data_IF_726211102436
#
_entry.id   IF_726211102436
#
_cell.length_a   1.000
_cell.length_b   1.000
_cell.length_c   1.000
_cell.angle_alpha   90.00
_cell.angle_beta   90.00
_cell.angle_gamma   90.00
#
_symmetry.space_group_name_H-M   'P 1'
#
loop_
_entity.id
_entity.type
_entity.pdbx_description
1 polymer ?
#
# COMPACT_ATOMS: atom_id res chain seq x y z
N UNK A 1 5.94 83.10 -29.91
CA UNK A 1 4.80 82.34 -30.17
C UNK A 1 5.14 80.80 -29.64
N UNK A 2 5.03 79.99 -28.50
CA UNK A 2 5.27 78.80 -28.48
C UNK A 2 4.38 77.77 -28.51
N UNK A 3 5.19 77.09 -29.55
CA UNK A 3 4.21 75.45 -30.40
C UNK A 3 4.97 74.62 -29.46
N UNK A 4 3.59 73.71 -29.39
CA UNK A 4 3.59 72.73 -28.57
C UNK A 4 3.79 71.32 -28.62
N UNK A 5 4.84 70.50 -27.87
CA UNK A 5 4.35 69.05 -28.09
C UNK A 5 4.78 68.32 -26.83
N UNK A 6 3.36 68.13 -26.19
CA UNK A 6 2.95 67.29 -25.32
C UNK A 6 4.15 66.33 -24.82
N UNK A 7 4.41 66.35 -22.92
CA UNK A 7 4.66 65.23 -22.91
C UNK A 7 3.80 64.49 -22.35
N UNK A 8 3.48 63.45 -22.83
CA UNK A 8 2.12 62.09 -22.80
C UNK A 8 2.76 62.27 -21.50
N UNK A 9 2.46 61.91 -20.43
CA UNK A 9 2.47 61.53 -19.09
C UNK A 9 1.91 59.95 -19.50
N UNK A 10 1.76 58.92 -19.86
CA UNK A 10 1.28 57.68 -19.96
C UNK A 10 1.44 57.02 -18.93
N UNK A 11 0.09 57.29 -18.69
CA UNK A 11 -0.42 56.43 -17.15
C UNK A 11 0.08 54.55 -17.68
N UNK A 12 1.38 54.12 -17.37
CA UNK A 12 2.01 52.77 -17.35
C UNK A 12 0.97 52.53 -16.35
N UNK A 13 0.97 50.93 -16.51
CA UNK A 13 0.48 50.14 -15.39
C UNK A 13 1.79 50.11 -14.02
N UNK A 14 2.77 50.31 -14.45
CA UNK A 14 3.90 50.35 -13.12
C UNK A 14 3.67 51.22 -12.20
N UNK A 15 2.73 52.77 -12.33
CA UNK A 15 2.69 53.84 -11.86
C UNK A 15 0.95 53.86 -11.58
N UNK A 16 -0.04 52.55 -11.37
CA UNK A 16 -0.97 52.87 -10.86
C UNK A 16 -1.01 51.39 -9.72
N UNK A 17 -1.05 52.16 -8.43
CA UNK A 17 -1.52 50.98 -7.18
C UNK A 17 -2.99 50.50 -7.21
N UNK A 18 -3.83 50.80 -8.00
CA UNK A 18 -5.35 50.63 -8.20
C UNK A 18 -5.12 49.02 -8.79
N UNK A 19 -4.07 48.72 -9.44
CA UNK A 19 -3.94 47.61 -10.59
C UNK A 19 -4.05 46.82 -9.81
N UNK A 20 -5.63 45.38 -9.86
CA UNK A 20 -5.68 44.48 -8.99
C UNK A 20 -4.26 43.24 -9.67
N UNK A 21 -4.05 42.57 -8.50
CA UNK A 21 -2.96 41.70 -8.76
C UNK A 21 -3.81 40.51 -9.51
N UNK A 22 -2.99 39.60 -10.37
CA UNK A 22 -3.42 38.98 -11.08
C UNK A 22 -3.28 37.81 -10.00
N UNK A 23 -4.04 36.80 -9.38
CA UNK A 23 -3.56 35.59 -8.62
C UNK A 23 -4.62 34.46 -9.12
N UNK A 24 -3.95 33.23 -9.62
CA UNK A 24 -4.52 32.34 -10.49
C UNK A 24 -5.16 31.37 -9.13
N UNK A 25 -6.96 31.49 -9.42
CA UNK A 25 -7.67 30.74 -9.03
C UNK A 25 -7.72 29.26 -8.81
N UNK A 26 -6.77 28.44 -8.41
CA UNK A 26 -6.58 27.37 -8.42
C UNK A 26 -5.14 27.31 -7.60
N UNK A 27 -5.46 26.01 -6.68
CA UNK A 27 -4.28 25.10 -5.85
C UNK A 27 -4.04 24.05 -6.43
N UNK A 28 -3.10 23.88 -7.40
CA UNK A 28 -2.55 22.43 -7.74
C UNK A 28 -1.97 21.38 -6.37
N UNK A 29 -2.14 20.42 -6.53
CA UNK A 29 -1.79 19.82 -5.40
C UNK A 29 -1.53 17.97 -6.18
N UNK A 30 0.26 18.36 -6.77
CA UNK A 30 0.57 16.66 -6.92
C UNK A 30 1.45 16.13 -5.80
N UNK A 31 0.41 15.33 -5.25
CA UNK A 31 1.01 14.44 -4.35
C UNK A 31 0.58 12.80 -4.67
N UNK A 32 1.84 11.93 -4.22
CA UNK A 32 1.34 10.66 -4.77
C UNK A 32 0.24 9.82 -3.40
N UNK A 33 -1.39 9.64 -3.96
CA UNK A 33 -2.47 9.34 -2.94
C UNK A 33 -2.58 7.81 -2.78
N UNK A 34 -1.59 7.27 -3.93
CA UNK A 34 -2.24 5.85 -4.61
C UNK A 34 -1.85 4.59 -3.25
N UNK A 35 -3.11 3.78 -3.50
CA UNK A 35 -3.33 2.88 -2.23
C UNK A 35 -3.25 1.51 -2.78
N UNK A 36 -2.47 1.09 -3.33
CA UNK A 36 -2.79 -0.42 -4.28
C UNK A 36 -2.88 -1.24 -3.83
N UNK A 37 -2.34 -1.64 -2.44
CA UNK A 37 -2.56 -2.56 -1.80
C UNK A 37 -4.02 -2.83 -1.01
N UNK A 38 -4.44 -1.66 -0.22
CA UNK A 38 -5.86 -1.40 0.24
C UNK A 38 -6.56 -1.57 -0.56
N UNK A 39 -6.35 -1.42 -1.69
CA UNK A 39 -7.57 -0.98 -3.36
C UNK A 39 -7.67 -2.84 -3.18
N UNK A 40 -6.53 -3.69 -3.30
CA UNK A 40 -6.98 -4.48 -4.19
C UNK A 40 -7.02 -6.03 -3.09
N UNK A 41 -7.00 -5.59 -1.82
CA UNK A 41 -7.67 -6.29 -0.58
C UNK A 41 -9.16 -6.24 -0.51
N UNK A 42 -9.83 -7.35 0.41
CA UNK A 42 -10.88 -7.19 0.95
C UNK A 42 -11.17 -6.38 2.40
N UNK A 43 -12.10 -6.06 2.51
CA UNK A 43 -12.41 -5.18 3.87
C UNK A 43 -13.73 -5.76 4.83
N UNK A 44 -13.60 -5.87 6.36
CA UNK A 44 -14.51 -5.95 6.79
C UNK A 44 -14.28 -5.26 8.21
N UNK A 45 -15.01 -5.35 9.59
CA UNK A 45 -15.11 -4.84 10.20
C UNK A 45 -14.36 -5.49 11.46
N UNK A 46 -14.22 -4.97 12.92
CA UNK A 46 -13.43 -5.66 14.19
C UNK A 46 -14.22 -5.52 15.34
N UNK A 47 -14.81 -5.75 16.23
CA UNK A 47 -15.22 -5.24 17.44
C UNK A 47 -14.33 -5.12 18.49
N UNK A 48 -13.21 -5.42 18.46
CA UNK A 48 -12.01 -5.65 19.65
C UNK A 48 -10.86 -5.09 19.04
N UNK A 49 -10.10 -4.72 20.20
CA UNK A 49 -8.73 -4.29 19.68
C UNK A 49 -7.83 -5.60 19.38
N UNK A 50 -8.03 -6.42 19.33
CA UNK A 50 -6.72 -7.47 19.28
C UNK A 50 -8.14 -8.73 18.56
N UNK A 51 -7.94 -8.52 17.05
CA UNK A 51 -8.91 -9.56 16.37
C UNK A 51 -8.71 -10.69 16.01
N UNK A 52 -9.07 -11.63 16.32
CA UNK A 52 -9.08 -13.14 16.22
C UNK A 52 -9.59 -13.59 15.38
N UNK A 53 -9.16 -14.93 14.55
CA UNK A 53 -9.88 -15.33 13.75
C UNK A 53 -9.52 -17.19 13.69
N UNK A 54 -9.95 -18.22 12.61
CA UNK A 54 -9.95 -19.50 12.73
C UNK A 54 -8.97 -19.76 11.25
N UNK A 55 -8.04 -20.51 11.30
CA UNK A 55 -7.60 -21.36 10.04
C UNK A 55 -7.79 -22.48 10.28
N UNK A 56 -8.19 -23.71 9.23
CA UNK A 56 -8.34 -24.35 9.57
C UNK A 56 -7.83 -25.03 7.91
N UNK A 57 -6.85 -26.61 8.44
CA UNK A 57 -6.49 -27.34 7.64
C UNK A 57 -7.34 -28.26 7.05
N UNK A 58 -7.22 -28.71 5.86
CA UNK A 58 -7.44 -30.30 4.88
C UNK A 58 -6.55 -31.37 5.26
N UNK A 59 -6.92 -32.47 5.40
CA UNK A 59 -5.92 -33.71 5.50
C UNK A 59 -5.36 -33.87 4.07
N UNK A 60 -4.10 -33.99 4.04
CA UNK A 60 -2.84 -34.43 2.94
C UNK A 60 -3.41 -35.30 1.96
N UNK A 61 -3.60 -35.04 0.74
CA UNK A 61 -3.85 -36.43 -0.11
C UNK A 61 -2.94 -37.61 -0.12
N UNK A 62 -4.05 -38.59 0.32
CA UNK A 62 -3.32 -39.83 0.36
C UNK A 62 -3.29 -40.99 -0.37
N UNK A 63 -3.20 -42.39 -1.00
CA UNK A 63 -3.59 -43.32 -1.59
C UNK A 63 -5.06 -43.22 -0.66
N UNK A 64 -6.15 -43.79 -1.25
CA UNK A 64 -7.57 -43.88 -0.37
C UNK A 64 -8.41 -44.97 -0.78
N UNK A 65 -7.53 -46.28 -1.03
CA UNK A 65 -8.56 -47.78 -1.47
C UNK A 65 -8.36 -48.23 -0.57
N UNK A 66 -9.88 -48.63 0.26
CA UNK A 66 -10.74 -49.38 0.98
C UNK A 66 -11.05 -50.72 0.69
N UNK A 67 -10.73 -51.55 1.08
CA UNK A 67 -11.63 -53.21 0.89
C UNK A 67 -13.30 -53.09 1.04
N UNK A 68 -13.44 -54.08 -0.21
CA UNK A 68 -15.17 -54.32 -0.17
C UNK A 68 -15.19 -54.94 1.48
N UNK A 69 -16.16 -54.63 1.85
CA UNK A 69 -16.93 -54.77 3.15
C UNK A 69 -16.08 -54.24 4.54
N UNK A 70 -15.14 -53.34 4.49
CA UNK A 70 -14.74 -52.57 5.39
C UNK A 70 -15.35 -51.89 6.59
N UNK A 71 -15.39 -51.98 7.57
CA UNK A 71 -15.82 -51.36 8.71
C UNK A 71 -14.72 -49.88 8.56
N UNK A 72 -16.22 -48.68 9.06
CA UNK A 72 -15.59 -47.31 9.09
C UNK A 72 -14.72 -46.88 10.73
N UNK A 73 -13.73 -46.93 10.47
CA UNK A 73 -13.13 -46.28 11.60
C UNK A 73 -12.37 -44.75 11.51
N UNK A 74 -13.19 -43.94 12.65
CA UNK A 74 -12.97 -42.57 12.48
C UNK A 74 -11.49 -42.47 13.02
N UNK A 75 -11.37 -41.46 12.15
CA UNK A 75 -9.93 -40.44 12.57
C UNK A 75 -10.05 -39.71 13.22
N UNK A 76 -9.11 -39.07 14.06
CA UNK A 76 -8.92 -37.91 14.94
C UNK A 76 -8.43 -36.78 14.35
N UNK A 77 -9.96 -35.77 14.90
CA UNK A 77 -10.27 -34.63 14.23
C UNK A 77 -9.85 -33.21 14.65
N UNK A 78 -8.65 -33.26 13.81
CA UNK A 78 -7.95 -31.63 13.79
C UNK A 78 -8.83 -30.19 14.26
N UNK A 79 -8.81 -29.35 15.22
CA UNK A 79 -9.11 -28.50 15.35
C UNK A 79 -8.57 -27.44 15.10
N UNK A 80 -9.14 -25.93 14.46
CA UNK A 80 -9.05 -25.32 13.98
C UNK A 80 -7.54 -24.57 14.37
N UNK A 81 -6.61 -23.58 14.48
CA UNK A 81 -5.93 -22.90 14.29
C UNK A 81 -6.30 -21.39 14.78
N UNK A 82 -6.06 -21.02 16.22
CA UNK A 82 -5.98 -19.27 15.99
C UNK A 82 -4.92 -18.50 15.43
N UNK A 83 -5.04 -17.42 14.54
CA UNK A 83 -4.44 -16.37 14.45
C UNK A 83 -4.72 -15.21 14.71
N UNK A 84 -4.05 -13.96 15.19
CA UNK A 84 -4.25 -12.67 15.52
C UNK A 84 -3.38 -11.73 15.39
N UNK A 85 -4.03 -10.72 15.27
CA UNK A 85 -3.27 -9.27 15.03
C UNK A 85 -3.68 -8.59 15.99
N UNK A 86 -3.38 -7.21 15.95
CA UNK A 86 -3.57 -5.81 16.85
C UNK A 86 -4.24 -4.83 15.90
N UNK A 87 -4.86 -3.84 16.71
CA UNK A 87 -5.01 -2.55 15.60
C UNK A 87 -4.18 -1.27 15.66
N UNK A 88 -3.79 -0.62 15.20
CA UNK A 88 -3.27 0.17 15.11
C UNK A 88 -4.02 1.62 14.91
N UNK A 89 -3.68 2.54 15.89
CA UNK A 89 -4.61 4.08 15.64
C UNK A 89 -3.54 4.50 14.89
N UNK A 90 -3.78 5.60 13.95
CA UNK A 90 -3.40 6.13 13.03
C UNK A 90 -4.09 7.40 13.18
N UNK A 91 -3.39 8.82 13.06
CA UNK A 91 -3.74 10.31 13.40
C UNK A 91 -3.00 11.16 13.01
N UNK A 92 -4.19 12.01 12.29
CA UNK A 92 -3.10 13.47 11.71
C UNK A 92 -3.87 14.68 12.74
N UNK A 93 -3.04 15.65 13.15
CA UNK A 93 -3.81 16.41 14.43
C UNK A 93 -3.18 17.96 13.24
N UNK A 94 -4.03 19.04 13.48
CA UNK A 94 -3.88 20.58 12.91
C UNK A 94 -4.53 21.59 13.52
N UNK A 95 -3.72 22.46 13.47
CA UNK A 95 -4.77 23.84 14.05
C UNK A 95 -4.69 24.81 13.21
N UNK A 96 -5.47 25.55 12.99
CA UNK A 96 -6.50 26.33 12.63
C UNK A 96 -7.23 27.58 13.19
N UNK A 97 -6.27 29.15 13.25
CA UNK A 97 -6.89 30.22 13.90
C UNK A 97 -8.23 30.60 13.11
N UNK A 98 -9.03 31.38 14.04
CA UNK A 98 -10.23 31.65 13.99
C UNK A 98 -9.95 33.17 12.51
N UNK A 99 -8.90 33.81 12.64
CA UNK A 99 -8.88 35.11 11.76
C UNK A 99 -8.51 34.17 10.06
N UNK A 100 -7.92 32.87 10.32
CA UNK A 100 -7.53 32.42 9.09
C UNK A 100 -8.50 31.25 8.48
N UNK A 101 -10.16 31.40 9.34
CA UNK A 101 -11.14 30.78 9.15
C UNK A 101 -12.26 31.94 8.71
N UNK A 102 -11.87 33.19 8.51
CA UNK A 102 -12.67 34.09 8.91
C UNK A 102 -12.25 35.01 7.56
N UNK A 103 -11.09 34.59 7.38
CA UNK A 103 -10.13 35.25 5.76
C UNK A 103 -11.17 34.90 4.89
N UNK A 104 -11.53 35.56 3.51
CA UNK A 104 -11.35 35.27 2.19
C UNK A 104 -10.34 34.97 1.28
N UNK A 105 -9.62 33.71 1.33
CA UNK A 105 -8.49 33.21 0.47
C UNK A 105 -9.27 33.13 -0.71
N UNK A 106 -8.08 33.52 -1.77
CA UNK A 106 -7.98 32.79 -3.44
C UNK A 106 -8.21 30.92 -3.59
N UNK A 107 -9.13 30.64 -4.30
CA UNK A 107 -8.48 29.14 -5.24
C UNK A 107 -9.86 28.42 -4.08
N UNK A 108 -10.33 29.00 -3.25
CA UNK A 108 -11.06 27.99 -1.79
C UNK A 108 -12.00 28.53 -1.29
N UNK A 109 -12.78 28.10 -1.04
CA UNK A 109 -14.23 28.58 -0.06
C UNK A 109 -13.96 28.22 1.42
N UNK A 110 -12.97 27.51 1.77
CA UNK A 110 -13.01 27.00 3.32
C UNK A 110 -11.00 26.37 3.08
N UNK A 111 -10.29 27.07 4.38
CA UNK A 111 -9.03 26.50 4.55
C UNK A 111 -9.06 25.24 4.95
N UNK A 112 -10.45 25.64 5.98
CA UNK A 112 -10.49 23.74 7.20
C UNK A 112 -10.76 22.64 5.89
N UNK A 113 -11.36 22.86 5.12
CA UNK A 113 -11.51 21.48 4.32
C UNK A 113 -10.88 21.21 3.54
N UNK A 114 -9.43 22.16 2.80
CA UNK A 114 -8.55 21.99 1.99
C UNK A 114 -7.16 21.40 3.23
N UNK A 115 -7.64 22.22 4.02
CA UNK A 115 -6.56 21.07 4.78
C UNK A 115 -6.70 19.85 5.44
N UNK A 116 -8.32 19.63 5.83
CA UNK A 116 -8.94 18.39 6.40
C UNK A 116 -8.73 17.20 5.13
N UNK A 117 -9.18 17.65 4.08
CA UNK A 117 -8.81 16.92 2.30
C UNK A 117 -7.51 16.19 2.89
N UNK A 118 -6.49 17.38 2.37
CA UNK A 118 -4.74 16.88 2.42
C UNK A 118 -4.21 16.20 4.31
N UNK A 119 -5.06 15.76 4.68
CA UNK A 119 -4.84 15.38 5.44
C UNK A 119 -5.26 14.18 5.82
N UNK A 120 -6.54 14.11 5.68
CA UNK A 120 -6.81 12.77 5.19
C UNK A 120 -6.77 11.98 3.98
N UNK A 121 -6.19 12.71 2.63
CA UNK A 121 -5.57 12.30 1.98
C UNK A 121 -3.44 11.10 2.41
N UNK A 122 -3.19 11.99 3.42
CA UNK A 122 -1.68 11.35 4.13
C UNK A 122 -1.97 10.59 5.44
N UNK A 123 -3.28 10.38 5.64
CA UNK A 123 -3.97 9.49 6.73
C UNK A 123 -4.02 7.63 5.93
N UNK A 124 -4.10 8.37 4.46
CA UNK A 124 -4.36 6.86 3.71
C UNK A 124 -3.48 6.55 3.48
N UNK A 125 -2.36 7.26 2.90
CA UNK A 125 -0.55 6.70 2.64
C UNK A 125 -0.62 6.21 4.08
N UNK A 126 -0.31 6.65 5.25
CA UNK A 126 0.12 6.14 6.39
C UNK A 126 -0.46 4.84 6.59
N UNK A 127 -2.19 4.64 6.38
CA UNK A 127 -2.63 3.19 6.43
C UNK A 127 -2.07 2.31 5.66
N UNK A 128 -1.92 2.80 4.29
CA UNK A 128 -1.19 1.74 3.30
C UNK A 128 0.35 1.71 3.69
N UNK A 129 0.69 2.13 4.38
CA UNK A 129 2.54 2.12 4.46
C UNK A 129 2.72 1.31 5.87
N UNK A 130 1.42 1.68 7.16
CA UNK A 130 1.14 0.63 7.94
C UNK A 130 0.71 -1.02 7.69
N UNK A 131 0.00 -1.08 7.22
CA UNK A 131 -0.54 -2.35 6.86
C UNK A 131 0.66 -2.82 5.67
N UNK A 132 1.05 -2.62 5.24
CA UNK A 132 2.54 -3.53 4.45
C UNK A 132 3.20 -3.67 5.49
N UNK A 133 4.51 -2.53 6.17
CA UNK A 133 5.51 -2.26 6.62
C UNK A 133 5.26 -2.71 8.08
N UNK A 134 4.27 -2.57 9.02
CA UNK A 134 4.06 -2.80 10.44
C UNK A 134 4.48 -3.92 10.68
N UNK A 135 5.16 -4.12 12.11
CA UNK A 135 5.16 -5.45 13.15
C UNK A 135 4.47 -5.03 14.14
N UNK A 136 3.98 -5.86 14.64
CA UNK A 136 3.25 -6.04 15.88
C UNK A 136 4.09 -5.89 16.92
N UNK A 137 3.49 -4.84 17.48
CA UNK A 137 3.88 -4.45 19.17
C UNK A 137 2.79 -4.83 19.99
N UNK A 138 2.90 -5.28 21.04
CA UNK A 138 1.69 -5.15 22.56
C UNK A 138 1.17 -3.65 22.88
N UNK A 139 2.36 -2.20 22.96
CA UNK A 139 2.31 -1.32 23.52
C UNK A 139 2.40 -1.87 24.91
N UNK A 140 3.34 -0.64 25.18
CA UNK A 140 3.17 -0.17 26.77
C UNK A 140 2.83 1.13 27.34
N UNK A 141 3.17 2.20 28.29
CA UNK A 141 3.10 3.11 28.27
C UNK A 141 3.83 4.51 27.72
N UNK A 142 5.29 3.33 27.22
CA UNK A 142 6.13 4.93 26.59
C UNK A 142 5.79 4.20 24.98
N UNK A 143 5.64 2.63 24.50
CA UNK A 143 5.39 2.36 23.04
C UNK A 143 4.27 2.43 22.50
N UNK A 144 4.08 3.01 21.55
CA UNK A 144 2.68 2.56 20.72
C UNK A 144 2.53 1.29 20.34
N UNK A 145 1.14 0.90 20.72
CA UNK A 145 0.86 -0.51 19.62
C UNK A 145 0.60 -0.35 18.46
N UNK A 146 1.25 -1.19 17.74
CA UNK A 146 1.45 -1.50 16.41
C UNK A 146 0.44 -2.96 15.57
N UNK A 147 0.03 -2.85 14.47
CA UNK A 147 -0.38 -4.32 13.74
C UNK A 147 0.82 -5.06 13.28
N UNK A 148 0.63 -6.14 12.77
CA UNK A 148 1.42 -6.49 11.81
C UNK A 148 0.83 -6.44 10.17
N UNK A 149 2.15 -5.97 9.42
CA UNK A 149 1.43 -5.79 7.76
C UNK A 149 2.10 -6.56 7.18
N UNK A 150 1.32 -6.87 6.03
CA UNK A 150 1.45 -7.64 5.19
C UNK A 150 2.93 -8.76 4.92
N UNK A 151 4.11 -7.89 4.75
CA UNK A 151 5.70 -8.55 4.73
C UNK A 151 5.68 -9.66 6.14
N UNK A 152 5.17 -8.88 7.48
CA UNK A 152 4.92 -9.68 8.40
C UNK A 152 4.64 -10.93 8.55
N UNK A 153 3.70 -10.71 7.36
CA UNK A 153 2.56 -12.71 7.10
C UNK A 153 2.91 -13.42 6.37
N UNK A 154 4.32 -13.19 5.93
CA UNK A 154 5.19 -14.05 4.27
C UNK A 154 5.26 -15.32 5.47
N UNK A 155 4.89 -16.83 4.88
CA UNK A 155 5.54 -18.10 4.96
C UNK A 155 7.14 -18.22 5.48
N UNK A 156 7.32 -18.88 6.26
CA UNK A 156 9.03 -19.20 6.34
C UNK A 156 9.53 -19.89 4.97
N UNK A 157 8.77 -20.49 4.31
CA UNK A 157 9.03 -21.64 3.54
C UNK A 157 8.50 -20.70 2.15
N UNK A 158 8.43 -19.54 1.81
CA UNK A 158 8.05 -19.05 0.87
C UNK A 158 8.52 -17.33 0.92
N UNK A 159 9.55 -17.13 2.01
CA UNK A 159 10.46 -16.44 1.99
C UNK A 159 11.96 -16.14 1.43
N UNK A 160 12.41 -15.60 0.29
CA UNK A 160 13.69 -15.56 0.00
C UNK A 160 14.58 -14.35 0.60
N UNK A 161 15.80 -14.48 0.91
CA UNK A 161 16.75 -13.23 1.27
C UNK A 161 17.63 -13.10 0.77
N UNK A 162 18.02 -12.48 -0.26
CA UNK A 162 19.83 -12.30 -0.76
C UNK A 162 20.24 -12.19 0.56
N UNK A 163 21.46 -12.09 0.35
CA UNK A 163 23.07 -12.26 1.20
C UNK A 163 22.65 -10.34 1.14
N UNK A 164 22.93 -9.69 2.83
CA UNK A 164 23.42 -8.83 2.62
C UNK A 164 24.87 -7.64 1.52
N UNK A 165 25.89 -8.69 1.42
CA UNK A 165 27.21 -8.33 0.85
C UNK A 165 26.52 -8.20 -0.74
N UNK A 166 26.88 -7.06 -1.32
CA UNK A 166 27.22 -6.63 -2.64
C UNK A 166 25.74 -6.23 -2.96
N UNK A 167 25.34 -5.02 -3.44
CA UNK A 167 24.07 -4.50 -3.75
C UNK A 167 23.98 -5.42 -5.53
N UNK A 168 25.44 -4.87 -5.85
CA UNK A 168 25.79 -5.39 -7.61
C UNK A 168 25.36 -6.78 -7.98
N UNK A 169 25.08 -7.96 -7.20
CA UNK A 169 24.29 -8.87 -7.72
C UNK A 169 22.90 -9.46 -7.33
N UNK A 170 22.27 -9.07 -6.50
CA UNK A 170 21.34 -9.30 -5.94
C UNK A 170 20.13 -9.37 -6.75
N UNK A 171 20.20 -8.64 -7.89
CA UNK A 171 18.54 -8.96 -8.91
C UNK A 171 17.80 -9.99 -8.93
N UNK A 172 16.37 -9.46 -8.78
CA UNK A 172 15.42 -10.52 -9.21
C UNK A 172 15.37 -10.86 -10.83
N UNK A 173 15.12 -12.01 -10.73
CA UNK A 173 15.11 -12.93 -12.41
C UNK A 173 13.49 -13.42 -12.21
N UNK A 174 13.67 -13.81 -13.26
CA UNK A 174 12.37 -14.86 -13.53
C UNK A 174 12.73 -16.36 -12.75
N UNK A 175 13.70 -16.93 -12.63
CA UNK A 175 14.06 -17.95 -11.89
C UNK A 175 13.44 -17.58 -10.19
N UNK A 176 14.29 -16.71 -10.22
CA UNK A 176 13.85 -16.64 -8.45
C UNK A 176 12.41 -15.94 -8.25
N UNK A 177 11.81 -15.60 -8.85
CA UNK A 177 9.93 -15.36 -8.87
C UNK A 177 9.31 -16.47 -8.94
N UNK A 178 9.67 -17.11 -10.36
CA UNK A 178 9.02 -18.55 -10.58
C UNK A 178 9.03 -19.60 -9.29
N UNK A 179 10.60 -19.51 -8.72
CA UNK A 179 10.89 -21.02 -7.50
C UNK A 179 10.13 -19.95 -6.03
N UNK A 180 9.85 -18.83 -5.80
CA UNK A 180 9.00 -18.43 -4.88
C UNK A 180 7.49 -18.48 -4.93
N UNK A 181 7.02 -18.64 -6.58
CA UNK A 181 5.35 -18.98 -6.54
C UNK A 181 5.30 -20.21 -6.54
N UNK A 182 6.16 -21.49 -6.69
CA UNK A 182 6.06 -22.62 -6.63
C UNK A 182 6.55 -22.87 -4.98
N UNK A 183 7.20 -22.04 -4.35
CA UNK A 183 7.42 -22.45 -2.78
C UNK A 183 5.97 -22.45 -2.66
N UNK A 184 5.07 -21.29 -2.79
CA UNK A 184 3.16 -20.84 -2.52
C UNK A 184 2.73 -21.76 -2.88
N UNK A 185 2.81 -22.55 -4.06
CA UNK A 185 1.99 -23.15 -4.49
C UNK A 185 2.65 -24.93 -3.84
N UNK A 186 3.57 -25.29 -3.01
CA UNK A 186 4.02 -26.83 -2.54
C UNK A 186 3.06 -26.14 -1.56
N UNK A 187 2.56 -25.24 -0.75
CA UNK A 187 2.30 -24.37 0.69
C UNK A 187 0.73 -24.62 0.46
N UNK A 188 0.49 -25.01 -1.01
CA UNK A 188 -1.17 -24.89 -1.20
C UNK A 188 -1.56 -23.79 -1.07
N UNK A 189 -1.22 -23.10 -1.74
CA UNK A 189 -1.81 -21.02 -2.08
C UNK A 189 -1.39 -21.15 -3.48
N UNK A 190 -2.56 -19.88 -3.94
CA UNK A 190 -2.11 -19.39 -5.18
C UNK A 190 -2.19 -18.07 -5.19
N UNK A 191 -0.85 -17.22 -5.81
CA UNK A 191 -0.41 -16.44 -5.63
C UNK A 191 -1.16 -15.55 -6.91
N UNK A 192 -1.73 -14.54 -6.86
CA UNK A 192 -2.60 -13.78 -8.07
C UNK A 192 -1.33 -12.75 -8.29
N UNK A 193 -1.07 -12.22 -7.34
CA UNK A 193 -0.41 -11.00 -6.94
C UNK A 193 1.11 -10.23 -6.60
N UNK A 194 1.83 -9.41 -7.60
CA UNK A 194 3.28 -9.23 -6.88
C UNK A 194 2.73 -7.95 -7.00
N UNK A 195 3.46 -7.41 -5.54
CA UNK A 195 3.36 -5.95 -4.77
C UNK A 195 4.57 -5.64 -4.79
N UNK A 196 5.44 -4.47 -6.35
CA UNK A 196 6.80 -4.56 -6.24
C UNK A 196 6.85 -2.78 -6.06
N UNK A 197 8.43 -2.53 -5.51
CA UNK A 197 8.43 -0.95 -5.62
C UNK A 197 8.83 -0.91 -6.82
N UNK A 198 9.19 0.61 -8.00
CA UNK A 198 9.69 1.55 -9.17
C UNK A 198 10.63 0.68 -9.35
N UNK A 199 11.49 0.45 -9.08
CA UNK A 199 12.74 -0.21 -9.45
C UNK A 199 12.72 -1.59 -9.92
N UNK A 200 12.13 -2.70 -8.81
CA UNK A 200 12.12 -3.88 -9.21
C UNK A 200 11.25 -4.25 -9.99
N UNK A 201 10.07 -3.22 -10.11
CA UNK A 201 9.28 -3.52 -11.24
C UNK A 201 9.35 -2.96 -12.49
N UNK A 202 10.33 -2.27 -12.88
CA UNK A 202 11.26 -1.79 -14.07
C UNK A 202 12.32 -3.32 -14.21
N UNK A 203 13.03 -3.86 -13.74
CA UNK A 203 13.52 -5.16 -13.51
C UNK A 203 12.55 -6.47 -14.33
N UNK A 204 11.35 -6.38 -13.59
CA UNK A 204 10.79 -7.77 -13.53
C UNK A 204 9.87 -7.31 -15.22
N UNK A 205 9.77 -6.08 -15.43
CA UNK A 205 9.33 -5.69 -17.15
C UNK A 205 10.62 -5.80 -17.69
N UNK A 206 11.40 -6.04 -17.49
CA UNK A 206 12.71 -6.10 -18.18
C UNK A 206 13.46 -7.62 -18.50
N UNK A 207 12.48 -8.49 -18.08
CA UNK A 207 12.55 -10.15 -17.67
C UNK A 207 12.29 -10.46 -19.53
N UNK A 208 13.31 -10.79 -20.09
CA UNK A 208 13.58 -10.91 -21.49
C UNK A 208 13.83 -12.52 -21.81
N UNK A 209 13.19 -13.57 -22.25
CA UNK A 209 14.03 -14.70 -22.48
C UNK A 209 12.91 -15.44 -23.74
N UNK A 210 13.79 -14.91 -24.57
CA UNK A 210 13.32 -16.08 -26.39
C UNK A 210 11.88 -16.43 -25.63
N UNK A 211 10.91 -15.69 -26.34
CA UNK A 211 9.61 -16.14 -26.46
C UNK A 211 8.32 -16.38 -25.46
N UNK A 212 7.95 -15.23 -24.74
CA UNK A 212 6.87 -15.14 -23.91
C UNK A 212 5.74 -14.27 -24.80
N UNK A 213 5.04 -14.92 -24.79
CA UNK A 213 3.76 -14.40 -25.88
C UNK A 213 3.02 -13.41 -24.93
N UNK A 214 3.48 -11.51 -25.72
CA UNK A 214 1.81 -10.97 -25.01
C UNK A 214 0.81 -11.66 -25.52
N UNK A 215 0.11 -12.09 -24.68
CA UNK A 215 -1.34 -12.77 -24.60
C UNK A 215 -2.33 -11.41 -24.75
N UNK A 216 -2.38 -10.75 -26.34
CA UNK A 216 -3.65 -9.83 -26.59
C UNK A 216 -5.18 -10.73 -26.07
N UNK A 217 -5.59 -10.91 -24.68
CA UNK A 217 -6.45 -10.92 -24.40
C UNK A 217 -7.87 -9.61 -24.46
N UNK A 218 -7.54 -9.60 -25.85
CA UNK A 218 -9.06 -9.23 -26.47
C UNK A 218 -8.81 -8.75 -27.73
N UNK A 219 -8.85 -9.32 -29.22
CA UNK A 219 -8.89 -8.93 -30.40
C UNK A 219 -9.52 -7.29 -30.60
N UNK A 220 -10.67 -7.12 -29.87
CA UNK A 220 -11.06 -5.67 -29.62
C UNK A 220 -10.57 -4.75 -28.95
N UNK A 221 -9.69 -4.76 -28.33
CA UNK A 221 -8.76 -3.45 -27.57
C UNK A 221 -7.07 -4.25 -27.45
N UNK A 222 -6.53 -4.09 -28.56
CA UNK A 222 -5.08 -4.11 -28.53
C UNK A 222 -4.50 -2.63 -27.69
N UNK A 223 -4.29 -3.27 -26.38
CA UNK A 223 -3.01 -2.29 -25.77
C UNK A 223 -1.84 -3.23 -25.34
N UNK A 224 -1.63 -3.06 -26.62
CA UNK A 224 0.60 -3.83 -26.20
C UNK A 224 0.41 -2.73 -25.43
N UNK A 225 0.98 -2.88 -23.86
CA UNK A 225 1.59 -2.39 -22.95
C UNK A 225 2.76 -2.90 -22.92
N UNK A 226 4.29 -2.61 -22.68
CA UNK A 226 5.21 -2.78 -22.73
C UNK A 226 5.84 -2.37 -21.00
N UNK A 227 4.54 -2.42 -20.36
CA UNK A 227 4.40 -2.18 -18.51
C UNK A 227 3.63 -3.46 -18.26
N UNK A 228 4.44 -4.60 -17.30
CA UNK A 228 4.34 -5.34 -17.27
C UNK A 228 2.82 -5.11 -15.95
N UNK A 229 1.51 -5.60 -16.07
CA UNK A 229 0.89 -5.74 -15.89
C UNK A 229 0.39 -6.70 -14.90
N UNK A 230 0.67 -8.55 -16.07
CA UNK A 230 0.47 -9.28 -15.66
C UNK A 230 1.25 -10.07 -16.14
N UNK A 231 1.83 -11.66 -15.76
CA UNK A 231 2.92 -12.11 -16.02
C UNK A 231 2.12 -13.36 -16.03
N UNK A 232 2.43 -14.11 -17.03
CA UNK A 232 2.18 -15.76 -16.94
C UNK A 232 3.52 -16.35 -16.51
N UNK A 233 2.84 -17.24 -15.64
CA UNK A 233 4.31 -18.09 -14.98
C UNK A 233 3.68 -19.82 -14.91
N UNK A 234 4.41 -20.22 -14.94
CA UNK A 234 4.17 -21.90 -14.81
C UNK A 234 2.69 -22.61 -14.23
N UNK A 235 2.81 -21.91 -13.19
CA UNK A 235 2.03 -21.69 -11.81
C UNK A 235 0.47 -21.09 -12.54
N UNK A 236 0.59 -20.02 -13.11
CA UNK A 236 -0.45 -19.47 -13.17
C UNK A 236 -0.44 -18.10 -13.77
N UNK A 237 -1.01 -17.25 -13.96
CA UNK A 237 -1.19 -15.75 -14.54
C UNK A 237 -1.15 -15.06 -12.99
N UNK A 238 -0.42 -13.82 -12.71
CA UNK A 238 0.20 -13.31 -11.15
C UNK A 238 0.00 -11.62 -11.85
N UNK A 239 -0.67 -10.61 -11.27
CA UNK A 239 -0.80 -9.29 -11.34
C UNK A 239 0.36 -8.75 -11.10
N UNK A 240 1.22 -7.88 -11.51
CA UNK A 240 2.68 -7.29 -11.16
C UNK A 240 1.93 -5.74 -10.60
N UNK A 241 1.76 -5.29 -9.64
CA UNK A 241 1.44 -4.04 -9.01
C UNK A 241 2.33 -3.00 -8.60
N UNK A 242 2.50 -1.74 -8.76
CA UNK A 242 3.49 -0.70 -8.39
C UNK A 242 3.32 0.04 -6.95
N UNK A 243 3.94 -0.44 -5.38
CA UNK A 243 3.78 0.27 -4.78
C UNK A 243 5.05 1.24 -4.16
N UNK A 244 4.67 2.56 -3.55
CA UNK A 244 5.31 3.37 -3.15
C UNK A 244 5.44 3.37 -1.73
N UNK A 245 5.08 2.60 -1.00
CA UNK A 245 5.25 2.73 0.25
C UNK A 245 5.50 0.75 0.92
N UNK A 246 5.71 0.10 -0.08
CA UNK A 246 7.07 -0.66 0.45
C UNK A 246 8.25 0.08 1.09
N UNK A 247 8.51 -0.39 2.62
CA UNK A 247 9.83 0.00 3.00
C UNK A 247 11.26 -0.59 2.16
N UNK A 248 12.35 -0.14 1.90
CA UNK A 248 13.57 -0.30 2.01
C UNK A 248 13.83 -1.31 3.19
N UNK A 249 14.64 -2.60 2.80
CA UNK A 249 15.79 -3.28 3.94
C UNK A 249 16.73 -3.00 4.04
N UNK A 250 16.85 -2.73 5.54
CA UNK A 250 18.31 -2.58 6.23
C UNK A 250 18.30 -1.27 6.58
N UNK A 251 19.92 -1.14 7.07
CA UNK A 251 20.18 0.70 7.37
C UNK A 251 20.91 0.74 6.03
N UNK A 252 21.03 0.58 5.05
CA UNK A 252 21.39 0.64 3.54
C UNK A 252 20.05 1.32 2.69
N UNK A 253 20.10 2.55 2.21
CA UNK A 253 18.56 2.52 0.95
C UNK A 253 18.89 1.92 -0.19
N UNK A 254 20.10 0.81 -0.43
CA UNK A 254 19.81 0.14 -1.50
C UNK A 254 19.01 -0.71 -1.83
N UNK A 255 18.90 -1.59 -0.47
CA UNK A 255 17.96 -2.71 -0.78
C UNK A 255 16.16 -2.64 -1.14
N UNK A 256 15.38 -3.26 -1.67
CA UNK A 256 14.06 -3.18 -1.66
C UNK A 256 13.77 -4.53 -1.46
N UNK A 257 11.90 -4.81 -0.90
CA UNK A 257 11.26 -5.99 -0.65
C UNK A 257 10.20 -6.25 -1.62
N UNK A 258 9.66 -7.21 -2.48
CA UNK A 258 8.70 -7.66 -2.88
C UNK A 258 7.92 -8.58 -2.27
N UNK A 259 6.48 -8.61 -1.98
CA UNK A 259 5.78 -8.99 -1.63
C UNK A 259 4.81 -9.80 -2.66
N UNK A 260 4.80 -11.21 -2.73
CA UNK A 260 3.86 -12.39 -3.07
C UNK A 260 2.70 -12.73 -2.52
N UNK A 261 1.54 -12.47 -2.68
CA UNK A 261 0.23 -12.92 -2.33
C UNK A 261 -1.10 -13.17 -3.26
N UNK A 262 -2.06 -13.75 -2.27
CA UNK A 262 -3.41 -14.20 -2.73
C UNK A 262 -4.24 -13.23 -2.02
N UNK A 263 -4.61 -12.43 -3.42
CA UNK A 263 -5.73 -10.94 -2.57
C UNK A 263 -6.74 -11.81 -1.42
N UNK A 264 -7.01 -12.99 -1.50
CA UNK A 264 -8.71 -13.71 -1.34
C UNK A 264 -7.97 -14.09 0.19
N UNK A 265 -6.81 -13.88 0.59
CA UNK A 265 -6.29 -14.06 1.98
C UNK A 265 -6.10 -13.18 3.08
N UNK A 266 -6.00 -11.63 1.89
CA UNK A 266 -6.11 -10.54 3.10
C UNK A 266 -7.35 -9.97 3.03
N UNK A 267 -7.89 -9.12 4.28
CA UNK A 267 -8.95 -8.55 4.44
C UNK A 267 -7.94 -7.33 5.50
N UNK A 268 -8.53 -5.86 4.95
CA UNK A 268 -8.18 -5.29 6.08
C UNK A 268 -9.42 -4.70 6.77
N UNK A 269 -9.23 -4.67 8.52
CA UNK A 269 -9.88 -4.43 9.40
C UNK A 269 -10.15 -3.34 10.32
N UNK A 270 -11.56 -2.55 10.18
CA UNK A 270 -11.80 -1.35 10.63
C UNK A 270 -12.17 -1.47 12.26
N UNK A 271 -11.86 -0.80 13.30
CA UNK A 271 -12.56 -0.63 14.75
C UNK A 271 -12.80 0.50 14.30
N UNK A 272 -12.20 1.63 13.95
CA UNK A 272 -12.91 2.93 14.50
C UNK A 272 -12.39 3.33 12.77
N UNK A 273 -13.61 3.92 12.47
CA UNK A 273 -13.60 4.64 10.71
C UNK A 273 -12.82 6.18 11.21
N UNK A 274 -12.18 6.29 10.42
CA UNK A 274 -11.82 8.00 9.76
C UNK A 274 -12.62 9.09 10.16
N UNK A 275 -12.81 9.45 11.38
CA UNK A 275 -13.70 10.83 12.04
C UNK A 275 -12.58 11.86 12.45
N UNK A 276 -13.28 12.67 12.44
CA UNK A 276 -12.70 14.56 12.67
C UNK A 276 -13.44 14.59 13.60
N UNK A 277 -12.03 14.94 14.60
CA UNK A 277 -13.03 16.00 15.88
C UNK A 277 -11.97 16.55 16.31
N UNK A 278 -13.01 17.85 17.22
CA UNK A 278 -12.95 19.02 17.34
C UNK A 278 -11.82 19.00 18.80
N UNK A 279 -10.42 19.46 19.12
CA UNK A 279 -9.99 19.32 20.29
C UNK A 279 -10.46 20.20 21.09
N UNK A 280 -10.20 20.27 22.95
CA UNK A 280 -10.49 21.34 23.75
C UNK A 280 -9.58 22.55 22.91
N UNK A 281 -10.07 23.96 22.99
CA UNK A 281 -10.13 25.26 22.46
C UNK A 281 -8.51 25.46 23.86
N UNK A 282 -7.31 25.82 23.09
CA UNK A 282 -6.48 25.39 23.57
C UNK A 282 -5.29 27.27 23.44
N UNK A 283 -5.97 28.01 22.50
CA UNK A 283 -5.38 29.25 21.54
C UNK A 283 -6.87 29.66 20.86
N UNK A 284 -6.56 31.36 20.16
CA UNK A 284 -7.52 31.18 19.38
C UNK A 284 -7.87 30.88 17.73
N UNK A 285 -7.94 29.55 18.04
CA UNK A 285 -8.30 28.81 16.97
C UNK A 285 -9.11 27.49 17.50
N UNK A 286 -9.66 26.61 16.39
CA UNK A 286 -10.01 25.53 16.91
C UNK A 286 -8.10 24.58 16.50
N UNK A 287 -8.46 23.39 17.44
CA UNK A 287 -7.41 22.07 16.74
C UNK A 287 -8.25 21.11 16.55
N UNK A 288 -8.09 20.28 15.50
CA UNK A 288 -8.69 18.91 14.25
C UNK A 288 -7.59 18.09 14.76
N UNK A 289 -8.34 16.28 15.14
CA UNK A 289 -7.74 15.58 14.94
C UNK A 289 -8.19 15.00 14.27
N UNK A 290 -7.80 14.10 12.93
CA UNK A 290 -8.71 13.01 12.29
C UNK A 290 -7.94 11.41 12.63
N UNK A 291 -8.65 10.75 13.14
CA UNK A 291 -8.74 9.39 13.73
C UNK A 291 -8.75 8.42 13.26
N UNK A 292 -8.13 6.98 12.70
CA UNK A 292 -8.69 6.17 12.61
C UNK A 292 -7.71 5.14 13.68
N UNK A 293 -8.69 3.51 13.76
CA UNK A 293 -8.06 2.69 13.55
C UNK A 293 -8.29 1.52 13.39
N UNK A 294 -7.20 0.94 12.67
CA UNK A 294 -7.14 -0.43 11.82
C UNK A 294 -6.34 -1.60 11.70
N UNK A 295 -6.89 -2.83 11.53
CA UNK A 295 -5.74 -3.72 11.58
C UNK A 295 -5.79 -4.95 9.54
N UNK A 296 -4.99 -5.44 10.04
CA UNK A 296 -4.52 -6.62 8.99
C UNK A 296 -5.10 -7.86 8.96
N UNK A 297 -6.05 -8.51 8.52
CA UNK A 297 -6.03 -10.13 8.80
C UNK A 297 -5.74 -10.77 7.58
N UNK A 298 -4.61 -11.54 8.13
CA UNK A 298 -4.32 -12.90 7.20
C UNK A 298 -4.72 -13.84 7.21
N UNK A 299 -5.57 -14.69 6.44
CA UNK A 299 -6.45 -15.80 6.44
C UNK A 299 -5.73 -17.02 6.95
N UNK A 300 -4.57 -17.17 5.64
CA UNK A 300 -3.25 -18.28 6.05
C UNK A 300 -2.27 -17.66 5.51
N UNK A 301 -0.87 -17.82 6.47
CA UNK A 301 0.53 -17.69 5.79
C UNK A 301 0.41 -18.36 4.24
N UNK A 302 0.02 -19.53 4.43
CA UNK A 302 0.43 -20.40 3.08
C UNK A 302 -0.03 -19.75 1.73
N UNK A 303 -0.20 -18.33 1.56
CA UNK A 303 -0.74 -17.71 0.73
C UNK A 303 0.27 -16.21 0.83
N UNK A 304 0.94 -16.27 1.19
CA UNK A 304 1.69 -14.72 1.35
C UNK A 304 3.34 -15.41 1.23
N UNK A 305 4.28 -14.79 -0.01
CA UNK A 305 5.55 -15.17 0.26
C UNK A 305 6.13 -13.37 -0.15
N UNK A 306 7.95 -13.26 0.28
CA UNK A 306 8.65 -12.56 0.35
C UNK A 306 9.66 -12.63 -0.57
N UNK A 307 10.19 -11.79 -1.57
CA UNK A 307 11.62 -11.81 -1.78
C UNK A 307 12.47 -10.31 -1.18
N UNK A 308 13.39 -9.94 -0.31
CA UNK A 308 13.77 -9.24 0.59
C UNK A 308 15.65 -9.16 0.14
N UNK A 309 15.64 -7.86 0.83
CA UNK A 309 17.33 -7.64 0.12
C UNK A 309 17.64 -7.45 -1.47
N UNK A 310 16.73 -7.28 -2.30
CA UNK A 310 16.69 -6.67 -3.39
C UNK A 310 17.41 -5.45 -4.04
N UNK A 311 18.55 -5.42 -4.70
CA UNK A 311 18.93 -4.64 -5.22
C UNK A 311 18.39 -3.38 -5.92
N UNK A 312 18.96 -1.84 -5.54
CA UNK A 312 18.32 -1.01 -6.07
C UNK A 312 19.64 -0.44 -7.66
N UNK A 313 20.23 -0.87 -7.63
CA UNK A 313 21.30 -0.73 -8.37
C UNK A 313 20.74 -1.64 -9.90
N UNK A 314 20.95 -0.56 -11.02
CA UNK A 314 21.01 -1.43 -12.21
C UNK A 314 21.56 -2.55 -12.67
N UNK A 315 20.99 -3.62 -13.03
CA UNK A 315 21.20 -4.45 -13.64
C UNK A 315 22.48 -4.13 -14.54
#
# INVERSE_FOLDING_TARGET
MPDSATVTMTYTTSMSDNIVDEVLDRITNLAPTDTPFISSIGRDKCDTATPEWLEDTLDTAASNSQIEGKDFTAAAVTIPTRLTNKTQIMDKVFFLSESAKASKMYARTSELQRITGNKTKSLNNDVEYNTLNSTVATGDESTARSMDGALAWAHANASYTFSATAAGSNHITEIILNDQIQALWTLGGDPDTVLAPARQKRKISDFTADGRLTINTNMDQKKITMTVRIIETDFGTVMVMADRHIAATGSDPYYDTILLYQKSVFKSLTFRPVKRTILGKTADGDKYAITCERSLRCGSKKGVGKITNLSRVAA
#
